data_IF_895193427320
#
_entry.id   IF_895193427320
#
_cell.length_a   1.000
_cell.length_b   1.000
_cell.length_c   1.000
_cell.angle_alpha   90.00
_cell.angle_beta   90.00
_cell.angle_gamma   90.00
#
_symmetry.space_group_name_H-M   'P 1'
#
loop_
_entity.id
_entity.type
_entity.pdbx_description
1 polymer ?
#
# COMPACT_ATOMS: atom_id res chain seq x y z
N UNK A 1 -18.30 -3.44 -22.83
CA UNK A 1 -18.82 -4.18 -22.29
C UNK A 1 -18.17 -4.94 -21.05
N UNK A 2 -18.28 -4.59 -19.58
CA UNK A 2 -17.50 -5.34 -18.81
C UNK A 2 -18.23 -6.76 -18.53
N UNK A 3 -17.34 -7.96 -18.98
CA UNK A 3 -18.28 -9.00 -19.05
C UNK A 3 -17.93 -9.56 -17.68
N UNK A 4 -17.36 -9.18 -16.67
CA UNK A 4 -16.71 -9.49 -15.08
C UNK A 4 -17.76 -8.87 -14.64
N UNK A 5 -18.24 -8.09 -13.86
CA UNK A 5 -19.41 -7.92 -12.90
C UNK A 5 -19.97 -8.85 -13.07
N UNK A 6 -20.85 -8.86 -14.28
CA UNK A 6 -22.55 -9.38 -14.10
C UNK A 6 -21.90 -11.39 -13.69
N UNK A 7 -20.47 -11.49 -13.86
CA UNK A 7 -20.57 -13.02 -13.80
C UNK A 7 -19.95 -13.14 -12.29
N UNK A 8 -19.51 -11.96 -11.87
CA UNK A 8 -19.68 -12.15 -10.29
C UNK A 8 -20.41 -11.82 -9.49
N UNK A 9 -21.50 -11.06 -10.04
CA UNK A 9 -22.62 -10.92 -9.23
C UNK A 9 -23.70 -12.66 -9.03
N UNK A 10 -23.57 -12.73 -9.98
CA UNK A 10 -23.74 -14.39 -10.64
C UNK A 10 -23.40 -15.33 -9.20
N UNK A 11 -22.54 -14.94 -8.43
CA UNK A 11 -21.95 -16.04 -7.33
C UNK A 11 -22.11 -15.36 -6.11
N UNK A 12 -23.13 -14.00 -5.99
CA UNK A 12 -23.44 -13.50 -4.61
C UNK A 12 -24.13 -14.20 -3.61
N UNK A 13 -22.83 -14.41 -2.80
CA UNK A 13 -23.31 -15.38 -1.22
C UNK A 13 -23.28 -16.94 -1.25
N UNK A 14 -23.22 -17.06 -2.72
CA UNK A 14 -22.96 -18.63 -2.97
C UNK A 14 -21.73 -19.68 -2.48
N UNK A 15 -21.09 -18.98 -1.96
CA UNK A 15 -19.84 -19.49 -1.38
C UNK A 15 -19.97 -18.94 0.52
N UNK A 16 -20.74 -19.15 1.60
CA UNK A 16 -20.88 -19.22 2.60
C UNK A 16 -19.61 -19.13 3.71
N UNK A 17 -18.77 -20.27 3.27
CA UNK A 17 -17.74 -20.62 3.92
C UNK A 17 -16.28 -20.20 3.26
N UNK A 18 -16.09 -19.51 2.61
CA UNK A 18 -15.32 -18.36 1.68
C UNK A 18 -14.36 -17.94 3.07
N UNK A 19 -13.24 -18.30 3.01
CA UNK A 19 -11.94 -17.68 3.84
C UNK A 19 -11.02 -16.85 3.12
N UNK A 20 -11.07 -16.80 2.42
CA UNK A 20 -10.01 -16.42 1.30
C UNK A 20 -10.19 -15.87 0.13
N UNK A 21 -10.17 -14.47 -0.69
CA UNK A 21 -10.57 -14.42 -1.67
C UNK A 21 -9.38 -13.56 -2.83
N UNK A 22 -9.15 -14.28 -4.03
CA UNK A 22 -8.37 -13.06 -4.87
C UNK A 22 -9.45 -12.99 -5.96
N UNK A 23 -9.22 -11.79 -6.47
CA UNK A 23 -9.60 -10.91 -7.21
C UNK A 23 -9.08 -10.21 -8.38
N UNK A 24 -8.48 -11.13 -9.29
CA UNK A 24 -7.36 -10.43 -10.42
C UNK A 24 -8.25 -9.83 -11.40
N UNK A 25 -8.67 -8.61 -12.14
CA UNK A 25 -9.71 -7.90 -12.85
C UNK A 25 -8.83 -7.15 -13.62
N UNK A 26 -8.97 -6.73 -14.97
CA UNK A 26 -8.45 -5.87 -16.11
C UNK A 26 -10.01 -4.60 -16.39
N UNK A 27 -10.41 -4.13 -15.63
CA UNK A 27 -11.12 -3.25 -15.58
C UNK A 27 -11.08 -1.67 -16.34
N UNK A 28 -11.56 -1.61 -17.89
CA UNK A 28 -11.54 -0.34 -17.87
C UNK A 28 -11.28 1.13 -17.19
N UNK A 29 -10.16 1.62 -17.11
CA UNK A 29 -10.66 3.50 -16.79
C UNK A 29 -11.49 4.27 -17.06
N UNK A 30 -12.41 3.57 -17.49
CA UNK A 30 -13.65 4.23 -18.36
C UNK A 30 -14.78 3.59 -17.22
N UNK A 31 -15.32 4.18 -16.30
CA UNK A 31 -16.74 3.91 -16.10
C UNK A 31 -17.29 4.64 -15.11
N UNK A 32 -18.77 4.58 -14.69
CA UNK A 32 -19.56 4.97 -13.60
C UNK A 32 -19.19 4.35 -11.89
N UNK A 33 -19.38 4.92 -10.80
CA UNK A 33 -18.99 3.94 -9.56
C UNK A 33 -19.72 2.78 -9.83
N UNK A 34 -18.67 1.16 -8.80
CA UNK A 34 -19.17 0.13 -9.24
C UNK A 34 -19.00 -0.39 -8.05
N UNK A 35 -20.21 -0.97 -7.82
CA UNK A 35 -20.04 -1.95 -6.41
C UNK A 35 -19.91 -3.77 -6.86
N UNK A 36 -18.48 -4.41 -6.38
CA UNK A 36 -19.29 -6.02 -6.40
C UNK A 36 -19.97 -6.29 -5.39
N UNK A 37 -21.04 -6.55 -5.21
CA UNK A 37 -21.82 -7.02 -4.62
C UNK A 37 -21.97 -8.62 -4.18
N UNK A 38 -20.76 -8.95 -4.79
CA UNK A 38 -20.50 -10.69 -4.42
C UNK A 38 -20.45 -11.20 -3.09
N UNK A 39 -19.91 -10.47 -1.83
CA UNK A 39 -19.23 -10.97 -0.65
C UNK A 39 -19.95 -10.57 0.21
N UNK A 40 -21.17 -10.10 0.20
CA UNK A 40 -22.06 -9.00 1.30
C UNK A 40 -22.13 -9.92 2.51
N UNK A 41 -22.14 -11.26 2.33
CA UNK A 41 -22.79 -12.15 3.23
C UNK A 41 -21.24 -13.49 3.88
N UNK A 42 -20.59 -13.19 3.20
CA UNK A 42 -19.51 -14.23 3.37
C UNK A 42 -18.88 -13.61 4.25
N UNK A 43 -18.66 -13.59 5.57
CA UNK A 43 -18.94 -13.70 7.14
C UNK A 43 -17.31 -14.23 7.22
N UNK A 44 -17.63 -15.44 7.07
CA UNK A 44 -15.93 -16.04 6.99
C UNK A 44 -15.04 -15.73 6.08
N UNK A 45 -15.27 -14.52 5.18
CA UNK A 45 -13.84 -13.82 4.42
C UNK A 45 -12.91 -13.43 5.12
N UNK A 46 -11.79 -14.18 5.76
CA UNK A 46 -11.31 -13.29 6.77
C UNK A 46 -9.83 -12.69 5.58
N UNK A 47 -9.23 -12.73 4.22
CA UNK A 47 -8.21 -12.29 3.21
C UNK A 47 -9.05 -12.01 1.95
N UNK A 48 -8.84 -10.74 1.69
CA UNK A 48 -9.12 -10.38 0.14
C UNK A 48 -7.92 -9.64 -0.15
N UNK A 49 -8.10 -9.96 -1.64
CA UNK A 49 -6.85 -9.44 -2.32
C UNK A 49 -8.15 -8.71 -3.70
N UNK A 50 -7.24 -8.13 -4.29
CA UNK A 50 -8.29 -6.74 -5.37
C UNK A 50 -6.78 -6.57 -5.87
N UNK A 51 -7.21 -6.58 -7.32
CA UNK A 51 -6.30 -5.72 -8.51
C UNK A 51 -7.22 -5.84 -9.71
N UNK A 52 -6.17 -4.20 -10.11
CA UNK A 52 -7.08 -4.47 -11.46
C UNK A 52 -8.63 -3.77 -11.35
N UNK A 53 -8.87 -3.32 -10.44
CA UNK A 53 -10.66 -2.68 -10.71
C UNK A 53 -10.73 -1.36 -10.75
N UNK A 54 -11.45 -0.58 -11.55
CA UNK A 54 -11.84 0.37 -11.89
C UNK A 54 -11.38 1.64 -11.10
N UNK A 55 -11.09 2.71 -11.08
CA UNK A 55 -10.71 3.66 -10.59
C UNK A 55 -11.87 3.95 -8.82
N UNK A 56 -13.26 3.87 -9.60
CA UNK A 56 -14.00 3.73 -8.09
C UNK A 56 -14.71 2.31 -7.92
N UNK A 57 -14.20 1.65 -8.40
CA UNK A 57 -14.39 0.08 -8.00
C UNK A 57 -14.19 -0.16 -6.43
N UNK A 58 -15.03 -0.79 -5.85
CA UNK A 58 -15.07 -1.08 -4.46
C UNK A 58 -15.61 -2.93 -4.62
N UNK A 59 -15.15 -3.70 -3.37
CA UNK A 59 -15.37 -4.64 -3.45
C UNK A 59 -16.90 -4.39 -2.40
N UNK A 60 -17.75 -4.67 -2.15
CA UNK A 60 -18.59 -5.09 -1.06
C UNK A 60 -18.94 -6.42 -0.35
N UNK A 61 -18.11 -6.33 0.75
CA UNK A 61 -18.05 -6.94 1.69
C UNK A 61 -18.16 -6.70 3.49
N UNK A 62 -18.50 -7.87 4.57
CA UNK A 62 -18.15 -7.24 5.64
C UNK A 62 -16.95 -7.43 6.06
N UNK A 63 -15.91 -6.30 6.24
CA UNK A 63 -15.28 -5.68 6.11
C UNK A 63 -14.81 -5.87 7.39
N UNK A 64 -15.77 -6.50 8.72
CA UNK A 64 -15.31 -6.30 10.23
C UNK A 64 -14.57 -7.60 10.52
N UNK A 65 -14.73 -8.77 10.00
CA UNK A 65 -14.50 -10.03 10.40
C UNK A 65 -13.40 -9.98 9.57
N UNK A 66 -12.19 -9.44 8.52
CA UNK A 66 -11.16 -9.32 7.62
C UNK A 66 -9.94 -9.30 8.60
N UNK A 67 -8.65 -10.27 8.33
CA UNK A 67 -7.52 -10.13 9.07
C UNK A 67 -6.70 -9.75 8.34
N UNK A 68 -6.47 -10.20 7.04
CA UNK A 68 -5.84 -8.84 5.78
C UNK A 68 -6.59 -8.57 4.40
N UNK A 69 -6.01 -7.33 3.95
CA UNK A 69 -6.43 -6.83 3.06
C UNK A 69 -5.55 -6.25 2.19
N UNK A 70 -5.52 -6.56 1.06
CA UNK A 70 -4.88 -6.34 0.14
C UNK A 70 -5.74 -5.75 -1.29
N UNK A 71 -5.47 -4.30 -1.74
CA UNK A 71 -5.56 -3.63 -2.52
C UNK A 71 -4.81 -3.01 -3.73
N UNK A 72 -4.83 -3.48 -5.03
CA UNK A 72 -4.04 -2.89 -6.04
C UNK A 72 -4.86 -1.88 -7.21
N UNK A 73 -4.53 -1.01 -7.42
CA UNK A 73 -5.13 -0.29 -8.57
C UNK A 73 -4.56 0.66 -9.38
N UNK A 74 -4.41 0.37 -10.99
CA UNK A 74 -3.16 1.39 -11.98
C UNK A 74 -4.18 2.87 -11.57
N UNK A 75 -5.13 3.46 -11.52
CA UNK A 75 -6.09 4.41 -11.09
C UNK A 75 -6.75 4.56 -10.40
N UNK A 76 -6.85 4.95 -9.15
CA UNK A 76 -7.71 4.71 -8.17
C UNK A 76 -8.26 6.53 -8.16
N UNK A 77 -9.88 6.69 -7.59
CA UNK A 77 -9.89 7.96 -6.77
C UNK A 77 -9.37 8.38 -5.69
N UNK A 78 -9.49 9.49 -4.86
CA UNK A 78 -9.49 9.97 -3.54
C UNK A 78 -10.75 9.09 -2.66
N UNK A 79 -11.76 9.48 -3.20
CA UNK A 79 -13.54 8.92 -2.77
C UNK A 79 -12.79 7.54 -2.27
N UNK A 80 -12.37 6.68 -3.44
CA UNK A 80 -12.78 5.44 -3.16
C UNK A 80 -11.51 4.89 -2.30
N UNK A 81 -10.28 5.70 -2.21
CA UNK A 81 -9.11 5.34 -1.14
C UNK A 81 -10.20 5.52 0.35
N UNK A 82 -10.82 6.65 0.83
CA UNK A 82 -11.35 7.13 1.49
C UNK A 82 -12.10 5.97 2.39
N UNK A 83 -13.12 5.71 1.30
CA UNK A 83 -14.07 4.94 1.40
C UNK A 83 -13.57 3.48 1.52
N UNK A 84 -12.51 2.85 1.29
CA UNK A 84 -11.81 1.42 1.66
C UNK A 84 -11.39 1.48 3.33
N UNK A 85 -10.57 3.11 2.99
CA UNK A 85 -9.72 3.04 4.67
C UNK A 85 -11.09 3.14 5.69
N UNK A 86 -12.58 3.96 5.72
CA UNK A 86 -13.69 4.44 6.41
C UNK A 86 -13.87 2.96 7.02
N UNK A 87 -14.28 1.78 5.43
CA UNK A 87 -14.27 0.40 6.11
C UNK A 87 -13.67 -0.54 6.66
N UNK A 88 -12.44 -0.27 6.36
CA UNK A 88 -11.44 -1.12 6.92
C UNK A 88 -10.86 -0.86 8.82
N UNK A 89 -11.35 0.46 8.76
CA UNK A 89 -11.25 1.25 10.38
C UNK A 89 -12.67 0.64 11.13
N UNK A 90 -13.35 0.22 10.49
CA UNK A 90 -14.39 -0.78 11.30
C UNK A 90 -14.25 -2.12 11.37
N UNK A 91 -13.07 -2.50 10.59
CA UNK A 91 -12.47 -4.46 11.30
C UNK A 91 -11.84 -4.77 12.47
N UNK A 92 -12.09 -5.09 12.90
CA UNK A 92 -11.99 -5.66 14.30
C UNK A 92 -10.59 -6.58 14.74
N UNK A 93 -10.22 -7.44 13.59
CA UNK A 93 -9.53 -8.00 13.53
C UNK A 93 -8.08 -7.86 12.34
N UNK A 94 -8.36 -6.44 11.89
CA UNK A 94 -7.42 -6.60 10.72
C UNK A 94 -6.11 -6.26 11.07
N UNK A 95 -5.02 -7.43 10.80
CA UNK A 95 -3.63 -6.96 11.00
C UNK A 95 -2.44 -6.43 10.12
N UNK A 96 -3.22 -7.01 8.55
CA UNK A 96 -2.60 -6.71 7.64
C UNK A 96 -3.05 -5.57 6.40
N UNK A 97 -2.57 -4.59 6.85
CA UNK A 97 -3.19 -3.45 5.09
C UNK A 97 -2.07 -3.94 3.88
N UNK A 98 -1.90 -3.84 2.78
CA UNK A 98 -1.69 -3.43 1.76
C UNK A 98 -2.61 -2.60 1.04
N UNK A 99 -2.36 -1.40 0.62
CA UNK A 99 -2.77 -0.17 -0.41
C UNK A 99 -1.79 -0.25 -1.43
N UNK A 100 -1.57 -0.21 -2.83
CA UNK A 100 -0.85 -0.43 -4.03
C UNK A 100 -1.26 0.65 -5.21
N UNK A 101 -1.29 1.84 -5.46
CA UNK A 101 -1.41 2.50 -6.71
C UNK A 101 -1.03 3.20 -7.27
N UNK A 102 -1.01 3.22 -8.64
CA UNK A 102 -0.02 3.84 -9.81
C UNK A 102 -0.47 5.32 -9.74
N UNK A 103 -1.64 5.88 -9.60
CA UNK A 103 -2.51 6.91 -10.10
C UNK A 103 -2.97 7.46 -9.59
N UNK A 104 -3.56 9.06 -9.04
CA UNK A 104 -4.68 8.81 -8.20
C UNK A 104 -5.78 10.19 -9.66
N UNK A 105 -7.03 9.72 -9.30
CA UNK A 105 -7.74 10.84 -10.27
C UNK A 105 -8.15 11.89 -9.22
N UNK A 106 -8.47 12.90 -9.60
CA UNK A 106 -9.10 13.64 -9.12
C UNK A 106 -8.24 14.92 -8.99
N UNK A 107 -9.20 16.11 -8.63
CA UNK A 107 -8.77 17.35 -8.68
C UNK A 107 -7.75 17.70 -6.83
N UNK A 108 -8.66 17.25 -5.93
CA UNK A 108 -7.96 16.63 -4.60
C UNK A 108 -7.72 15.70 -4.65
N UNK A 109 -6.03 16.20 -3.90
CA UNK A 109 -4.97 14.41 -3.83
C UNK A 109 -4.87 14.63 -2.34
N UNK A 110 -5.66 14.54 -1.80
CA UNK A 110 -5.68 14.54 0.31
C UNK A 110 -6.99 14.29 1.04
N UNK A 111 -7.12 13.82 2.19
CA UNK A 111 -8.14 13.09 2.49
C UNK A 111 -7.03 14.42 4.27
N UNK A 112 -8.84 15.05 4.34
CA UNK A 112 -8.85 16.00 5.11
C UNK A 112 -8.32 15.29 6.67
N UNK A 113 -8.76 14.40 7.14
CA UNK A 113 -8.88 13.77 8.55
C UNK A 113 -8.58 12.31 8.39
N UNK A 114 -7.13 12.05 8.89
CA UNK A 114 -6.49 10.65 8.87
C UNK A 114 -7.19 9.81 9.44
N UNK A 115 -7.73 8.73 9.25
CA UNK A 115 -8.25 7.34 9.25
C UNK A 115 -7.83 6.65 10.36
N UNK A 116 -7.98 6.33 11.82
CA UNK A 116 -7.40 5.63 12.73
C UNK A 116 -7.83 4.19 12.43
N UNK A 117 -6.51 3.52 12.12
CA UNK A 117 -6.56 1.75 12.17
C UNK A 117 -5.52 1.31 13.28
N UNK A 118 -6.70 1.25 14.49
CA UNK A 118 -6.35 0.62 15.67
C UNK A 118 -5.88 -0.74 15.96
N UNK A 119 -6.18 -1.66 14.89
CA UNK A 119 -6.05 -3.07 14.95
C UNK A 119 -4.96 -3.44 13.87
N UNK A 120 -4.65 -2.34 12.37
CA UNK A 120 -3.46 -2.64 12.16
C UNK A 120 -1.93 -2.87 12.39
N UNK A 121 -1.50 -4.14 12.37
CA UNK A 121 0.14 -4.06 12.99
C UNK A 121 1.09 -4.31 11.46
N UNK A 122 0.71 -4.43 10.38
CA UNK A 122 1.51 -4.44 9.32
C UNK A 122 0.77 -3.34 8.37
N UNK A 123 1.42 -2.62 7.87
CA UNK A 123 1.27 -1.93 6.42
C UNK A 123 1.84 -1.60 5.63
N UNK A 124 1.14 -2.08 4.39
CA UNK A 124 2.63 -1.70 3.22
C UNK A 124 1.84 -1.11 2.35
N UNK A 125 2.32 -0.05 1.71
CA UNK A 125 1.66 1.28 0.82
C UNK A 125 2.67 1.95 -0.35
N UNK A 126 2.24 1.60 -1.47
CA UNK A 126 3.01 2.01 -2.52
C UNK A 126 2.72 3.98 -2.93
N UNK A 127 1.94 4.65 -1.95
CA UNK A 127 1.70 5.82 -2.56
C UNK A 127 1.33 6.67 -0.93
N UNK A 128 1.69 7.92 -1.26
CA UNK A 128 2.19 9.26 -0.25
C UNK A 128 0.44 9.50 0.50
N UNK A 129 -0.38 9.52 -0.35
CA UNK A 129 -1.55 10.05 -0.24
C UNK A 129 -2.15 8.87 1.01
N UNK A 130 -2.74 7.30 0.76
CA UNK A 130 -2.82 6.70 1.91
C UNK A 130 -2.07 6.76 2.90
N UNK A 131 -1.00 7.41 3.12
CA UNK A 131 0.38 7.30 3.97
C UNK A 131 -0.32 8.53 4.77
N UNK A 132 -0.49 9.66 4.49
CA UNK A 132 -1.39 11.02 4.68
C UNK A 132 -2.65 10.58 5.28
N UNK A 133 -3.51 9.75 4.47
CA UNK A 133 -4.62 9.75 5.34
C UNK A 133 -5.14 8.68 6.45
N UNK A 134 -4.06 8.40 6.93
CA UNK A 134 -4.03 7.09 8.13
C UNK A 134 -3.25 7.25 9.23
N UNK A 135 -4.00 6.81 10.67
CA UNK A 135 -3.61 6.81 11.63
C UNK A 135 -2.92 5.50 11.99
N UNK A 136 -1.79 4.77 12.49
CA UNK A 136 -1.81 3.43 13.13
C UNK A 136 -1.04 3.42 13.88
N UNK A 137 -1.68 3.01 15.55
CA UNK A 137 -1.34 3.12 16.41
C UNK A 137 -0.36 1.98 17.35
N UNK A 138 -1.39 1.07 16.42
CA UNK A 138 -0.30 -0.54 16.66
C UNK A 138 0.30 -1.30 15.62
N UNK A 139 1.20 -0.15 14.94
CA UNK A 139 2.13 -0.29 13.98
C UNK A 139 3.04 -1.05 14.37
N UNK A 140 3.61 -2.64 13.90
CA UNK A 140 4.99 -2.77 14.48
C UNK A 140 5.46 -2.98 12.93
N UNK A 141 5.22 -3.39 11.64
CA UNK A 141 5.55 -3.27 10.74
C UNK A 141 5.68 -2.33 9.56
N UNK A 142 6.44 -1.59 8.55
CA UNK A 142 6.21 -0.36 7.32
C UNK A 142 6.96 -1.00 6.23
N UNK A 143 6.27 -1.03 5.48
CA UNK A 143 6.43 -1.51 4.02
C UNK A 143 6.22 0.26 3.24
N UNK A 144 6.97 0.86 2.80
CA UNK A 144 6.82 1.68 1.78
C UNK A 144 7.57 1.55 0.25
N UNK A 145 6.88 0.98 -0.37
CA UNK A 145 7.19 0.97 -1.84
C UNK A 145 6.56 1.84 -2.77
N UNK A 146 7.63 2.28 -3.84
CA UNK A 146 7.21 2.83 -4.98
C UNK A 146 5.70 2.20 -5.99
N UNK A 147 5.03 3.80 -6.57
CA UNK A 147 3.77 3.33 -6.78
C UNK A 147 3.59 2.04 -7.69
N UNK A 148 2.72 1.64 -7.54
CA UNK A 148 2.66 0.46 -8.46
C UNK A 148 2.59 0.32 -10.12
N UNK A 149 3.71 -0.10 -10.68
CA UNK A 149 3.35 0.04 -12.31
C UNK A 149 2.72 -1.35 -12.61
N UNK A 150 2.01 -1.36 -13.52
CA UNK A 150 1.42 -2.73 -13.57
C UNK A 150 2.11 -3.46 -14.72
N UNK A 151 2.83 -3.13 -15.21
CA UNK A 151 3.63 -3.54 -16.59
C UNK A 151 5.49 -3.60 -16.32
N UNK A 152 5.74 -2.87 -15.25
CA UNK A 152 6.99 -3.38 -14.52
C UNK A 152 7.32 -3.71 -12.86
N UNK A 153 8.32 -4.52 -13.11
CA UNK A 153 8.74 -4.71 -11.18
C UNK A 153 9.28 -3.61 -11.09
N UNK A 154 8.95 -3.29 -9.69
CA UNK A 154 8.96 -2.16 -8.76
C UNK A 154 10.79 -1.53 -9.01
N UNK A 155 11.27 -2.36 -9.47
CA UNK A 155 12.68 -1.94 -9.64
C UNK A 155 12.98 -1.04 -10.31
N UNK A 156 12.03 -0.21 -11.58
CA UNK A 156 12.25 0.18 -12.19
C UNK A 156 11.49 2.14 -11.66
N UNK A 157 10.61 1.71 -10.75
CA UNK A 157 10.29 3.48 -9.95
C UNK A 157 10.85 3.71 -8.82
N UNK A 158 10.96 5.17 -8.98
CA UNK A 158 11.63 5.34 -7.28
C UNK A 158 10.26 6.37 -6.70
N UNK A 159 10.63 5.58 -5.70
CA UNK A 159 9.92 6.31 -4.35
C UNK A 159 9.55 7.98 -4.69
N UNK A 160 8.11 8.51 -4.53
CA UNK A 160 7.69 9.68 -4.93
C UNK A 160 8.31 10.65 -3.92
N UNK A 161 8.26 11.86 -4.34
CA UNK A 161 9.32 12.81 -3.58
C UNK A 161 8.15 12.66 -2.32
N UNK A 162 8.84 13.71 -1.05
CA UNK A 162 7.88 13.85 0.03
C UNK A 162 7.56 12.68 0.61
N UNK A 163 7.31 11.77 0.62
CA UNK A 163 6.82 10.22 1.29
C UNK A 163 7.65 9.63 2.22
N UNK A 164 9.18 9.96 2.57
CA UNK A 164 9.53 10.00 3.64
C UNK A 164 8.85 11.32 4.50
N UNK A 165 8.73 12.29 4.25
CA UNK A 165 8.16 13.32 5.23
C UNK A 165 6.57 12.90 5.57
N UNK A 166 6.04 12.10 4.67
CA UNK A 166 4.72 11.99 5.50
C UNK A 166 4.96 10.37 5.91
N UNK A 167 5.78 9.74 6.13
CA UNK A 167 6.17 8.73 6.53
C UNK A 167 6.40 9.09 8.30
N UNK A 168 7.36 9.99 8.53
CA UNK A 168 7.43 10.75 9.38
C UNK A 168 6.33 11.25 10.44
N UNK A 169 5.41 12.12 9.49
CA UNK A 169 3.92 12.66 9.83
C UNK A 169 3.04 10.94 10.52
N UNK A 170 3.24 10.49 9.52
CA UNK A 170 2.67 9.47 10.33
C UNK A 170 3.10 8.46 11.48
N UNK A 171 4.28 8.50 11.72
CA UNK A 171 4.95 8.14 12.69
C UNK A 171 4.37 8.53 13.80
N UNK A 172 4.54 10.13 14.02
CA UNK A 172 4.65 11.23 15.15
C UNK A 172 2.77 11.13 15.38
N UNK A 173 2.17 10.65 14.16
CA UNK A 173 0.85 10.82 14.32
C UNK A 173 0.37 9.79 15.61
N UNK A 174 0.98 8.24 15.00
CA UNK A 174 0.51 7.36 15.50
C UNK A 174 1.26 6.98 16.62
N UNK A 175 1.93 7.28 16.94
CA UNK A 175 3.12 7.63 18.18
C UNK A 175 4.09 6.00 18.47
N UNK A 176 3.70 5.48 17.23
CA UNK A 176 4.07 3.87 17.66
C UNK A 176 5.57 3.66 17.58
N UNK A 177 6.57 4.55 17.56
CA UNK A 177 7.76 4.77 17.33
C UNK A 177 8.77 4.20 18.47
N UNK A 178 8.22 4.65 19.42
CA UNK A 178 8.90 3.77 20.94
C UNK A 178 8.65 2.63 21.40
N UNK A 179 7.86 2.23 21.03
CA UNK A 179 7.10 1.33 21.59
C UNK A 179 6.43 -0.59 20.60
N UNK A 180 5.94 -0.05 19.82
CA UNK A 180 5.52 -0.88 18.67
C UNK A 180 6.11 -1.24 17.55
N UNK A 181 6.51 -0.37 16.81
CA UNK A 181 7.19 -0.46 15.70
C UNK A 181 8.71 -0.85 15.86
N UNK A 182 9.02 -1.94 15.35
CA UNK A 182 10.29 -2.82 15.42
C UNK A 182 10.64 -3.14 13.51
N UNK A 183 9.73 -3.17 12.42
CA UNK A 183 10.07 -2.89 10.82
C UNK A 183 9.91 -1.87 10.46
N UNK A 184 11.13 -1.81 9.50
CA UNK A 184 10.79 -0.43 8.72
C UNK A 184 11.35 -1.04 7.15
N UNK A 185 10.78 -0.90 6.25
CA UNK A 185 11.13 -1.11 5.30
C UNK A 185 10.75 -0.34 3.46
N UNK A 186 12.00 0.14 3.40
CA UNK A 186 11.54 1.23 2.22
C UNK A 186 12.17 0.97 0.64
N UNK A 187 11.72 0.87 -0.30
CA UNK A 187 11.84 0.53 -1.69
C UNK A 187 12.32 1.44 -2.60
N UNK A 188 13.70 1.70 -3.43
CA UNK A 188 14.10 2.37 -4.13
C UNK A 188 13.99 3.67 -3.65
N UNK A 189 14.36 4.36 -2.43
CA UNK A 189 14.08 5.61 -2.04
C UNK A 189 15.22 6.36 -2.31
N UNK A 190 15.22 7.62 -2.12
CA UNK A 190 16.15 8.62 -2.49
C UNK A 190 16.99 8.91 -1.37
N UNK A 191 18.30 8.46 -1.13
CA UNK A 191 19.20 9.38 -0.17
C UNK A 191 18.58 10.16 0.27
N UNK A 192 18.09 10.80 1.13
CA UNK A 192 17.75 12.36 1.63
C UNK A 192 17.97 12.27 3.03
N UNK A 193 18.01 13.45 3.56
CA UNK A 193 18.64 13.80 5.12
C UNK A 193 17.14 13.31 6.35
N UNK A 194 16.09 13.12 5.43
CA UNK A 194 14.57 12.15 6.02
C UNK A 194 14.90 10.68 6.22
N UNK A 195 15.22 10.14 5.69
CA UNK A 195 15.80 8.60 6.49
C UNK A 195 16.68 8.69 7.49
N UNK A 196 17.85 9.73 8.15
CA UNK A 196 17.78 9.98 9.33
C UNK A 196 17.39 9.79 10.31
N UNK A 197 16.79 11.46 9.71
CA UNK A 197 15.12 12.11 10.48
C UNK A 197 14.28 10.68 11.38
N UNK A 198 13.92 9.96 10.16
CA UNK A 198 12.75 8.47 10.28
C UNK A 198 13.37 7.72 10.90
N UNK A 199 14.91 6.97 11.25
CA UNK A 199 15.61 5.89 11.71
C UNK A 199 16.18 6.63 13.42
N UNK A 200 16.46 8.18 13.89
CA UNK A 200 16.46 8.87 15.04
C UNK A 200 15.06 8.46 15.68
N UNK A 201 13.30 8.97 14.93
CA UNK A 201 12.76 8.94 15.45
C UNK A 201 11.81 7.16 16.31
N UNK A 202 12.81 6.61 15.70
CA UNK A 202 12.61 4.72 16.10
C UNK A 202 13.54 4.08 16.87
N UNK A 203 13.45 4.82 17.80
CA UNK A 203 14.96 3.72 18.36
C UNK A 203 14.56 2.16 18.19
N UNK A 204 13.49 1.49 18.59
CA UNK A 204 12.97 0.26 18.86
C UNK A 204 13.09 -0.74 17.96
N UNK A 205 13.37 -0.16 16.65
CA UNK A 205 13.42 -0.81 15.14
C UNK A 205 14.32 -1.90 15.92
N UNK A 206 13.90 -3.28 15.51
CA UNK A 206 15.09 -4.86 15.38
C UNK A 206 15.73 -4.80 13.77
N UNK A 207 14.43 -4.42 12.74
CA UNK A 207 14.74 -4.74 11.46
C UNK A 207 14.58 -3.16 10.41
N UNK A 208 15.68 -2.94 9.75
CA UNK A 208 15.83 -1.63 8.89
C UNK A 208 16.08 -2.65 7.36
N UNK A 209 15.37 -2.58 6.36
CA UNK A 209 15.21 -2.45 4.99
C UNK A 209 15.10 -1.67 4.26
N UNK A 210 16.69 -0.83 3.44
CA UNK A 210 16.64 -0.25 2.03
C UNK A 210 16.75 -0.98 1.06
N UNK A 211 16.11 -0.21 0.16
CA UNK A 211 16.85 -0.28 -1.72
C UNK A 211 16.82 1.12 -2.21
N UNK A 212 17.69 1.51 -3.01
CA UNK A 212 18.29 2.31 -3.50
C UNK A 212 18.67 2.11 -4.64
N UNK A 213 18.02 3.43 -6.18
CA UNK A 213 18.95 3.26 -7.19
C UNK A 213 19.95 4.34 -7.20
N UNK A 214 21.07 3.57 -8.08
CA UNK A 214 22.56 4.56 -8.03
C UNK A 214 21.77 5.11 -9.48
N UNK A 215 21.72 6.42 -10.10
CA UNK A 215 21.73 6.59 -11.24
C UNK A 215 22.97 7.43 -11.34
N UNK A 216 23.79 6.00 -12.32
CA UNK A 216 24.97 6.01 -12.97
C UNK A 216 25.10 7.25 -13.42
N UNK A 217 25.53 8.51 -14.16
CA UNK A 217 25.50 9.43 -14.19
C UNK A 217 26.38 9.86 -13.96
N UNK A 218 27.66 9.32 -13.62
CA UNK A 218 28.65 10.47 -13.14
C UNK A 218 30.09 9.79 -13.67
N UNK A 219 30.45 10.38 -14.93
CA UNK A 219 31.51 9.15 -15.50
C UNK A 219 32.97 9.40 -14.65
N UNK A 220 33.11 9.25 -13.63
CA UNK A 220 34.83 9.79 -12.86
C UNK A 220 35.31 8.66 -13.49
N UNK A 221 35.97 9.08 -15.04
CA UNK A 221 36.90 8.35 -15.74
C UNK A 221 37.54 6.81 -15.46
N UNK A 222 36.89 5.36 -16.01
CA UNK A 222 37.73 4.57 -16.08
C UNK A 222 37.41 3.99 -17.66
N UNK A 223 37.49 3.92 -18.72
CA UNK A 223 37.59 3.05 -19.92
C UNK A 223 37.15 1.62 -19.63
N UNK A 224 35.90 1.37 -20.18
CA UNK A 224 35.62 -0.14 -20.82
C UNK A 224 34.85 -0.73 -20.20
N UNK A 225 33.59 -1.55 -20.58
CA UNK A 225 33.05 -1.63 -21.48
C UNK A 225 31.69 -2.03 -21.41
N UNK A 226 30.67 -2.08 -22.22
CA UNK A 226 29.47 -1.95 -22.43
C UNK A 226 28.43 -3.43 -21.33
N UNK A 227 27.63 -3.00 -20.05
CA UNK A 227 26.02 -3.23 -20.28
C UNK A 227 25.36 -2.78 -19.30
N UNK A 228 24.60 -1.58 -19.18
CA UNK A 228 23.88 -0.87 -18.27
C UNK A 228 22.61 -1.80 -17.77
N UNK A 229 22.64 -2.28 -16.47
CA UNK A 229 22.18 -2.32 -15.58
C UNK A 229 22.12 -1.77 -14.63
N UNK A 230 21.58 -1.19 -13.94
CA UNK A 230 21.22 -0.48 -12.67
C UNK A 230 21.30 -1.42 -11.39
N UNK A 231 22.62 -1.45 -10.26
CA UNK A 231 22.54 -2.16 -9.47
C UNK A 231 21.55 -1.63 -8.49
N UNK A 232 20.71 -2.61 -8.03
CA UNK A 232 20.25 -2.33 -6.60
C UNK A 232 20.89 -3.19 -5.21
N UNK A 233 21.45 -2.09 -4.98
CA UNK A 233 22.17 -2.78 -3.43
C UNK A 233 20.70 -2.35 -2.04
N UNK A 234 21.14 -3.61 -1.44
CA UNK A 234 20.00 -3.95 -0.45
C UNK A 234 20.99 -3.91 0.49
N UNK A 235 20.81 -2.70 1.95
CA UNK A 235 21.29 -2.91 3.18
C UNK A 235 20.05 -3.45 4.33
N UNK A 236 20.49 -4.39 4.47
CA UNK A 236 19.82 -5.21 5.94
C UNK A 236 20.78 -4.66 7.48
N UNK A 237 20.49 -4.09 8.01
CA UNK A 237 21.03 -3.56 9.38
C UNK A 237 19.73 -4.67 10.29
N UNK A 238 19.88 -5.41 11.23
CA UNK A 238 19.52 -6.18 12.33
C UNK A 238 20.19 -5.51 13.66
N UNK A 239 19.62 -5.10 14.54
CA UNK A 239 20.10 -4.99 15.44
C UNK A 239 20.19 -6.18 16.30
N UNK A 240 21.62 -7.06 16.71
CA UNK A 240 21.34 -8.20 17.64
C UNK A 240 21.74 -7.66 18.78
#
# INVERSE_FOLDING_TARGET
>A
MTYHLPALVGHRNVHPHLASCRLLMEEPNMGVDSEIQTFEKATNLLHLTTSGLAPSTMVVHPYEYLMAFKDTHGVITVENIERILISISMATNIETLEMQYFCMMGEEQYIPNPVMLSRVTVLRVGCKTVVDAVTVPTLERLFVEPRFVGWTDFADTDLEPDTLFSVLSLLLRSQCQSHTLQEIGFRNVRLTAHIVDVLWLCPALDKIQFTFRYLLGIDIGRHKEHDGYGSNERIFVDNT
#
